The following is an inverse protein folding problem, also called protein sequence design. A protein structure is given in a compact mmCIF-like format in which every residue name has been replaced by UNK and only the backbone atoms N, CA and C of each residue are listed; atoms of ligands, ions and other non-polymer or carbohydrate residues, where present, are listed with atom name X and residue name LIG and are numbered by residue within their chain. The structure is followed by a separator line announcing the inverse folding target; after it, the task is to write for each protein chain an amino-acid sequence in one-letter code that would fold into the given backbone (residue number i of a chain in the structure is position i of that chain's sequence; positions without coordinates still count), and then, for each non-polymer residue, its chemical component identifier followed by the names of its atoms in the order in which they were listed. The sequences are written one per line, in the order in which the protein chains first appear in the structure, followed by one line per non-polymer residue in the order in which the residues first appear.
data_IF_640716507588
#
_entry.id   IF_640716507588
#
_cell.length_a   1.000
_cell.length_b   1.000
_cell.length_c   1.000
_cell.angle_alpha   90.00
_cell.angle_beta   90.00
_cell.angle_gamma   90.00
#
_symmetry.space_group_name_H-M   'P 1'
#
loop_
_entity.id
_entity.type
_entity.pdbx_description
1 polymer ?
#
# COMPACT_ATOMS: atom_id res chain seq x y z
N UNK A 1 -26.22 -18.22 9.93
CA UNK A 1 -24.80 -18.33 9.54
C UNK A 1 -24.04 -17.91 10.94
N UNK A 2 -24.32 -17.36 11.87
CA UNK A 2 -23.82 -17.11 13.25
C UNK A 2 -23.84 -18.44 14.00
N UNK A 3 -24.93 -19.55 13.96
CA UNK A 3 -24.61 -21.10 14.68
C UNK A 3 -24.06 -21.69 14.33
N UNK A 4 -22.93 -21.37 13.20
CA UNK A 4 -21.59 -22.25 12.58
C UNK A 4 -20.26 -22.14 13.61
N UNK A 5 -20.38 -20.80 14.22
CA UNK A 5 -18.86 -20.19 15.53
C UNK A 5 -18.91 -21.34 16.51
N UNK A 6 -19.91 -22.05 17.01
CA UNK A 6 -19.62 -22.65 18.01
C UNK A 6 -18.91 -23.57 18.19
N UNK A 7 -17.61 -23.34 18.93
CA UNK A 7 -16.32 -24.36 18.86
C UNK A 7 -15.28 -24.54 17.65
N UNK A 8 -15.53 -23.36 17.20
CA UNK A 8 -14.47 -22.68 16.85
C UNK A 8 -13.14 -22.03 17.76
N UNK A 9 -11.90 -21.83 17.26
CA UNK A 9 -11.32 -21.48 17.67
C UNK A 9 -10.28 -20.18 17.07
N UNK A 10 -9.95 -19.22 17.38
CA UNK A 10 -9.16 -17.57 16.66
C UNK A 10 -7.94 -17.42 17.29
N UNK A 11 -7.69 -17.52 16.58
CA UNK A 11 -5.75 -17.25 16.94
C UNK A 11 -5.96 -15.82 16.59
N UNK A 12 -5.27 -15.06 17.58
CA UNK A 12 -4.65 -13.50 17.39
C UNK A 12 -3.18 -13.32 17.64
N UNK A 13 -2.55 -12.21 16.48
CA UNK A 13 -1.28 -12.02 16.82
C UNK A 13 -1.13 -10.68 16.76
N UNK A 14 -1.00 -9.36 18.19
CA UNK A 14 -0.90 -8.45 17.78
C UNK A 14 0.21 -7.97 18.95
N UNK A 15 0.41 -6.63 18.35
CA UNK A 15 1.22 -5.90 19.50
C UNK A 15 0.38 -4.94 20.70
N UNK A 16 1.14 -5.32 21.90
CA UNK A 16 0.01 -5.07 23.22
C UNK A 16 -0.25 -3.50 22.77
N UNK A 17 0.66 -2.46 22.09
CA UNK A 17 -0.30 -1.05 21.55
C UNK A 17 -1.52 -1.08 20.84
N UNK A 18 -1.65 -1.54 19.84
CA UNK A 18 -2.32 -2.36 18.89
C UNK A 18 -3.60 -3.39 19.70
N UNK A 19 -3.32 -4.16 20.78
CA UNK A 19 -4.61 -4.70 21.57
C UNK A 19 -5.29 -3.50 22.45
N UNK A 20 -4.78 -2.75 22.64
CA UNK A 20 -5.12 -1.29 23.70
C UNK A 20 -5.64 -0.47 22.81
N UNK A 21 -5.52 -0.41 22.09
CA UNK A 21 -5.75 0.86 20.31
C UNK A 21 -7.55 0.14 20.30
N UNK A 22 -7.34 -0.90 19.67
CA UNK A 22 -8.35 -1.84 19.30
C UNK A 22 -9.45 -2.04 20.30
N UNK A 23 -9.52 -2.05 22.01
CA UNK A 23 -10.22 -2.79 22.79
C UNK A 23 -10.32 -4.02 22.71
N UNK A 24 -9.22 -4.77 22.16
CA UNK A 24 -9.63 -6.46 21.53
C UNK A 24 -9.56 -7.42 22.38
N UNK A 25 -10.02 -6.71 23.91
CA UNK A 25 -10.75 -7.73 24.82
C UNK A 25 -12.08 -7.62 24.56
N UNK A 26 -12.87 -6.67 24.18
CA UNK A 26 -14.26 -6.90 24.31
C UNK A 26 -14.57 -7.97 22.59
N UNK A 27 -13.89 -7.85 21.77
CA UNK A 27 -13.86 -8.47 20.64
C UNK A 27 -13.74 -10.25 21.16
N UNK A 28 -12.87 -10.29 22.27
CA UNK A 28 -12.37 -11.99 22.54
C UNK A 28 -13.45 -12.25 23.22
N UNK A 29 -14.41 -11.20 24.46
CA UNK A 29 -15.54 -11.19 25.14
C UNK A 29 -17.11 -11.93 24.20
N UNK A 30 -16.99 -11.22 22.86
CA UNK A 30 -18.06 -11.05 21.90
C UNK A 30 -17.97 -12.12 21.28
N UNK A 31 -16.75 -13.06 20.94
CA UNK A 31 -16.54 -14.22 20.35
C UNK A 31 -16.97 -15.37 21.36
N UNK A 32 -16.57 -15.25 22.89
CA UNK A 32 -16.74 -16.28 23.85
C UNK A 32 -18.50 -16.47 23.77
N UNK A 33 -19.10 -15.24 24.34
CA UNK A 33 -20.63 -15.17 24.21
C UNK A 33 -21.06 -15.67 23.01
N UNK A 34 -20.62 -15.91 21.55
CA UNK A 34 -20.94 -17.13 20.59
C UNK A 34 -20.27 -18.59 21.13
N UNK A 35 -19.75 -18.57 21.23
CA UNK A 35 -18.65 -20.19 21.98
C UNK A 35 -17.77 -20.44 21.25
N UNK A 36 -16.93 -19.16 20.65
CA UNK A 36 -15.82 -19.58 19.74
C UNK A 36 -14.88 -19.18 21.35
N UNK A 37 -13.75 -19.58 20.71
CA UNK A 37 -12.00 -19.88 22.17
C UNK A 37 -11.50 -18.74 21.07
N UNK A 38 -10.97 -17.77 21.78
CA UNK A 38 -9.65 -16.85 21.57
C UNK A 38 -8.52 -17.05 22.15
N UNK A 39 -7.97 -17.26 21.11
CA UNK A 39 -6.30 -17.46 22.00
C UNK A 39 -5.12 -16.88 21.28
N UNK A 40 -4.17 -16.42 21.75
CA UNK A 40 -2.29 -15.70 21.51
C UNK A 40 -1.68 -16.78 20.76
N UNK A 41 -0.86 -16.37 19.70
CA UNK A 41 0.02 -17.25 19.30
C UNK A 41 -0.36 -19.21 18.82
N UNK A 42 -0.78 -18.85 17.28
CA UNK A 42 -1.03 -19.80 16.33
C UNK A 42 -0.44 -19.91 14.66
N UNK A 43 0.44 -19.60 14.56
CA UNK A 43 1.01 -20.05 13.33
C UNK A 43 1.70 -21.12 12.61
N UNK A 44 2.57 -22.12 12.86
CA UNK A 44 3.46 -22.52 12.55
C UNK A 44 3.68 -24.10 12.50
N UNK A 45 2.35 -24.78 12.70
CA UNK A 45 1.52 -26.24 12.93
C UNK A 45 0.37 -26.33 12.53
N UNK A 46 -0.03 -25.65 11.69
CA UNK A 46 -1.71 -25.93 11.19
C UNK A 46 -2.06 -25.21 9.71
N UNK A 47 -1.69 -26.32 8.68
CA UNK A 47 -1.89 -25.45 7.43
C UNK A 47 -3.38 -25.39 7.25
N UNK A 48 -4.35 -25.90 8.08
CA UNK A 48 -5.73 -25.08 8.16
C UNK A 48 -5.96 -24.25 8.48
N UNK A 49 -4.97 -23.50 9.10
CA UNK A 49 -5.29 -22.28 9.69
C UNK A 49 -5.74 -21.28 8.69
N UNK A 50 -7.23 -20.13 8.56
CA UNK A 50 -7.33 -19.80 7.87
C UNK A 50 -6.40 -18.43 8.37
N UNK A 51 -5.66 -17.48 7.82
CA UNK A 51 -4.50 -16.77 8.08
C UNK A 51 -5.58 -15.70 8.00
N UNK A 52 -5.97 -14.19 8.36
CA UNK A 52 -6.13 -12.99 7.67
C UNK A 52 -5.18 -11.88 8.74
N UNK A 53 -4.56 -11.30 7.55
CA UNK A 53 -4.44 -11.78 5.96
C UNK A 53 -3.00 -12.59 5.40
N UNK A 54 -3.16 -12.72 4.54
CA UNK A 54 -1.95 -13.75 4.05
C UNK A 54 -0.54 -12.93 4.29
N UNK A 55 0.73 -12.92 4.96
CA UNK A 55 1.80 -12.30 4.97
C UNK A 55 2.05 -11.96 3.83
N UNK A 56 2.11 -12.82 2.33
CA UNK A 56 2.46 -12.14 0.79
C UNK A 56 1.98 -10.81 0.58
N UNK A 57 0.41 -11.02 1.32
CA UNK A 57 -0.25 -9.28 1.03
C UNK A 57 -0.24 -8.28 1.37
N UNK A 58 0.74 -8.46 3.13
CA UNK A 58 0.82 -7.68 4.10
C UNK A 58 2.68 -6.97 3.69
N UNK A 59 2.91 -7.91 3.14
CA UNK A 59 4.30 -8.02 2.40
C UNK A 59 4.33 -6.56 1.48
N UNK A 60 3.44 -6.95 0.43
CA UNK A 60 2.80 -6.15 -1.03
C UNK A 60 2.63 -4.88 0.16
N UNK A 61 1.68 -4.42 1.04
CA UNK A 61 1.34 -3.05 1.67
C UNK A 61 2.32 -2.93 2.81
N UNK A 62 3.59 -2.90 3.16
CA UNK A 62 4.37 -2.44 3.57
C UNK A 62 5.19 -1.74 2.27
N UNK A 63 5.29 -1.65 1.06
CA UNK A 63 6.17 -0.72 0.39
C UNK A 63 5.57 -0.74 -0.39
N UNK A 64 5.35 1.44 -0.39
CA UNK A 64 4.47 2.28 -1.19
C UNK A 64 4.59 2.46 -2.49
N UNK A 65 5.85 2.26 -3.18
CA UNK A 65 5.63 1.35 -4.49
C UNK A 65 4.94 0.57 -5.20
N UNK A 66 5.47 -0.91 -4.22
CA UNK A 66 4.61 -1.69 -4.97
C UNK A 66 3.01 -1.67 -4.69
N UNK A 67 2.62 -1.48 -3.62
CA UNK A 67 1.29 -0.89 -2.89
C UNK A 67 0.41 0.05 -3.87
N UNK A 68 1.10 0.82 -4.70
CA UNK A 68 0.55 2.01 -5.72
C UNK A 68 0.81 1.30 -7.45
N UNK A 69 1.88 0.47 -7.34
CA UNK A 69 1.84 -0.10 -8.95
C UNK A 69 0.69 -0.98 -8.75
N UNK A 70 0.21 -1.88 -7.47
CA UNK A 70 -0.85 -2.63 -7.60
C UNK A 70 -1.97 -2.12 -7.82
N UNK A 71 -2.47 -0.91 -7.21
CA UNK A 71 -3.35 -0.18 -7.27
C UNK A 71 -3.95 0.15 -8.73
N UNK A 72 -2.39 1.40 -9.57
CA UNK A 72 -2.28 1.48 -10.52
C UNK A 72 -3.06 0.56 -11.86
N UNK A 73 -2.66 -1.18 -11.25
CA UNK A 73 -2.62 -1.53 -12.31
C UNK A 73 -4.25 -2.27 -12.27
N UNK A 74 -4.45 -2.53 -10.84
CA UNK A 74 -6.40 -2.53 -10.44
C UNK A 74 -6.87 -1.72 -11.33
N UNK A 75 -6.78 -0.24 -11.45
CA UNK A 75 -7.79 0.46 -11.66
C UNK A 75 -7.64 0.60 -13.24
N UNK A 76 -6.38 0.50 -13.73
CA UNK A 76 -6.47 0.21 -15.30
C UNK A 76 -7.24 -1.13 -15.53
N UNK A 77 -7.14 -2.00 -15.34
CA UNK A 77 -8.29 -3.18 -15.06
C UNK A 77 -9.80 -2.83 -15.33
N UNK A 78 -9.97 -2.34 -14.18
CA UNK A 78 -11.52 -1.45 -13.78
C UNK A 78 -11.86 -0.72 -15.14
N UNK A 79 -11.23 0.15 -15.53
CA UNK A 79 -11.50 0.99 -16.91
C UNK A 79 -12.52 1.61 -16.25
N UNK A 80 -12.81 2.62 -14.57
CA UNK A 80 -13.61 3.02 -14.82
C UNK A 80 -13.10 4.44 -14.45
N UNK A 81 -14.33 5.58 -15.18
CA UNK A 81 -13.63 6.89 -15.87
C UNK A 81 -13.25 7.87 -14.39
N UNK A 82 -14.21 7.15 -12.92
CA UNK A 82 -14.66 8.13 -12.01
C UNK A 82 -13.51 7.60 -11.07
N UNK A 83 -12.51 7.35 -11.55
CA UNK A 83 -11.37 6.74 -10.52
C UNK A 83 -10.01 7.33 -11.44
N UNK A 84 -8.91 7.50 -10.66
CA UNK A 84 -7.53 8.12 -10.97
C UNK A 84 -6.49 7.37 -10.61
N UNK A 85 -5.16 7.27 -11.09
CA UNK A 85 -4.33 6.73 -10.44
C UNK A 85 -3.37 8.38 -10.54
N UNK A 86 -3.21 8.79 -9.57
CA UNK A 86 -1.88 9.87 -9.29
C UNK A 86 -0.91 9.29 -10.31
N UNK A 87 0.02 10.08 -11.21
CA UNK A 87 1.14 10.15 -11.26
C UNK A 87 2.35 9.71 -10.11
N UNK A 88 2.71 8.50 -10.43
CA UNK A 88 3.92 8.15 -9.04
C UNK A 88 4.80 7.99 -9.64
N UNK A 89 6.42 7.66 -8.80
CA UNK A 89 7.52 7.15 -9.28
C UNK A 89 8.18 6.87 -7.85
N UNK A 90 9.09 5.65 -7.77
CA UNK A 90 10.23 5.53 -6.97
C UNK A 90 11.45 6.05 -7.36
N UNK A 91 11.75 7.30 -6.26
CA UNK A 91 12.99 7.64 -6.41
C UNK A 91 14.17 6.95 -5.97
N UNK A 92 15.06 6.26 -6.28
CA UNK A 92 16.33 5.91 -5.15
C UNK A 92 17.63 6.22 -5.03
N UNK A 93 18.03 7.81 -5.40
CA UNK A 93 18.95 7.88 -5.91
C UNK A 93 19.25 10.03 -5.64
N UNK A 94 19.75 10.41 -5.05
CA UNK A 94 19.77 11.91 -4.38
C UNK A 94 19.47 12.69 -5.83
N UNK A 95 18.60 13.65 -5.45
CA UNK A 95 18.25 14.53 -7.32
C UNK A 95 19.35 14.92 -7.38
N UNK A 96 19.65 15.41 -9.26
CA UNK A 96 20.78 15.92 -9.53
C UNK A 96 19.79 16.27 -11.01
N UNK A 97 20.97 16.95 -11.85
CA UNK A 97 20.58 17.47 -13.04
C UNK A 97 19.39 16.65 -13.73
N UNK A 98 19.40 15.28 -14.12
CA UNK A 98 18.62 14.34 -14.81
C UNK A 98 17.31 14.52 -14.15
N UNK A 99 17.06 14.74 -12.78
CA UNK A 99 15.94 14.77 -12.51
C UNK A 99 14.70 15.01 -12.83
N UNK A 100 14.70 16.25 -12.88
CA UNK A 100 13.54 17.02 -13.54
C UNK A 100 13.36 15.58 -15.07
N UNK A 101 14.22 16.02 -16.01
CA UNK A 101 13.78 14.61 -17.22
C UNK A 101 13.20 13.54 -16.69
N UNK A 102 13.50 12.82 -15.66
CA UNK A 102 12.77 11.80 -15.21
C UNK A 102 11.32 11.50 -14.83
N UNK A 103 11.15 12.85 -13.75
CA UNK A 103 9.84 13.11 -13.37
C UNK A 103 8.73 13.67 -14.50
N UNK A 104 9.16 14.26 -15.62
CA UNK A 104 8.71 14.68 -17.03
C UNK A 104 8.13 13.33 -17.79
N UNK A 105 8.99 12.38 -17.87
CA UNK A 105 9.02 11.25 -18.36
C UNK A 105 7.78 10.24 -17.53
N UNK A 106 7.60 10.63 -16.30
CA UNK A 106 7.02 9.70 -15.56
C UNK A 106 5.83 10.60 -15.57
N UNK A 107 5.60 11.50 -15.97
CA UNK A 107 3.91 12.69 -15.68
C UNK A 107 4.14 12.95 -14.63
N UNK A 108 5.01 13.33 -13.25
CA UNK A 108 5.09 13.99 -12.57
C UNK A 108 5.15 15.35 -12.73
N UNK A 109 4.27 15.94 -11.96
CA UNK A 109 4.30 17.58 -12.30
C UNK A 109 3.92 18.31 -10.38
N UNK A 110 4.96 19.52 -10.73
CA UNK A 110 4.60 20.21 -9.40
C UNK A 110 2.94 20.81 -8.97
N UNK A 111 2.47 20.71 -7.72
CA UNK A 111 3.29 20.17 -6.46
C UNK A 111 3.05 18.82 -6.31
N UNK A 112 4.31 17.94 -5.65
CA UNK A 112 4.10 16.70 -5.52
C UNK A 112 4.20 16.20 -3.92
N UNK A 113 4.07 15.19 -3.50
CA UNK A 113 4.34 14.95 -2.34
C UNK A 113 5.17 13.77 -2.03
N UNK A 114 5.87 13.81 -1.57
CA UNK A 114 7.49 12.72 -1.07
C UNK A 114 7.13 12.01 0.11
N UNK A 115 7.13 10.95 0.16
CA UNK A 115 6.21 9.73 0.88
C UNK A 115 7.58 8.57 1.32
N UNK A 116 8.60 8.21 2.15
CA UNK A 116 9.18 6.97 2.14
C UNK A 116 8.65 5.75 1.93
N UNK A 117 9.87 5.32 1.15
CA UNK A 117 9.10 3.77 0.50
C UNK A 117 8.41 2.93 1.53
N UNK A 118 9.40 2.76 3.01
CA UNK A 118 8.46 2.03 4.28
C UNK A 118 6.86 2.82 4.34
N UNK A 119 6.25 1.31 4.31
CA UNK A 119 4.69 2.28 4.52
C UNK A 119 4.33 2.13 5.84
N UNK A 120 4.79 1.34 6.58
CA UNK A 120 4.68 1.52 8.06
C UNK A 120 6.06 1.46 8.90
N UNK A 121 6.11 1.96 10.28
CA UNK A 121 7.02 1.98 11.27
C UNK A 121 6.96 2.72 11.46
N UNK A 122 8.64 2.84 12.45
CA UNK A 122 8.75 4.50 12.98
C UNK A 122 9.58 5.39 11.73
N UNK A 123 9.28 6.45 11.45
CA UNK A 123 9.77 7.60 10.63
C UNK A 123 9.21 6.96 9.12
N UNK A 124 7.87 6.57 8.76
CA UNK A 124 7.59 6.32 7.71
C UNK A 124 6.29 7.37 7.78
N UNK A 125 6.43 7.91 8.16
CA UNK A 125 5.17 9.08 8.52
C UNK A 125 5.86 10.42 8.24
N UNK A 126 6.72 10.81 7.77
CA UNK A 126 7.39 12.08 7.41
C UNK A 126 7.55 12.32 5.99
N UNK A 127 6.65 13.36 5.61
CA UNK A 127 6.26 13.61 4.10
C UNK A 127 6.78 14.99 3.69
N UNK A 128 7.11 15.23 2.35
CA UNK A 128 7.02 16.46 1.94
C UNK A 128 6.37 16.84 1.23
N UNK A 129 6.23 18.19 0.61
CA UNK A 129 5.47 18.87 -0.27
C UNK A 129 6.45 19.67 -1.46
N UNK A 130 6.91 19.09 -2.45
CA UNK A 130 7.89 19.84 -3.48
C UNK A 130 6.96 20.55 -4.62
N UNK A 131 7.42 21.94 -4.61
CA UNK A 131 6.24 23.00 -5.20
C UNK A 131 7.15 23.50 -6.63
N UNK A 132 8.60 23.25 -6.72
CA UNK A 132 9.18 23.91 -7.59
C UNK A 132 10.72 23.22 -7.92
N UNK A 133 11.77 23.35 -9.06
CA UNK A 133 13.00 22.58 -9.22
C UNK A 133 14.12 22.41 -7.58
N UNK A 134 13.79 23.96 -7.26
CA UNK A 134 14.81 24.10 -5.85
C UNK A 134 14.33 23.62 -4.93
N UNK A 135 13.33 23.27 -5.04
CA UNK A 135 12.61 22.32 -3.62
C UNK A 135 12.99 20.56 -3.47
N UNK A 136 13.89 20.23 -4.92
CA UNK A 136 14.48 18.72 -4.83
C UNK A 136 15.25 18.60 -4.45
N UNK A 137 16.17 19.76 -3.75
CA UNK A 137 17.30 19.59 -2.87
C UNK A 137 16.67 18.93 -1.43
N UNK A 138 15.53 19.19 -1.41
CA UNK A 138 14.53 18.97 -0.14
C UNK A 138 14.50 16.80 0.18
N UNK A 139 14.33 16.56 -1.12
CA UNK A 139 14.15 14.96 -1.01
C UNK A 139 14.81 13.94 -0.40
N UNK A 140 14.34 13.36 0.10
CA UNK A 140 15.33 12.00 0.86
C UNK A 140 15.33 10.50 0.34
N UNK A 141 16.00 10.23 -0.75
CA UNK A 141 15.90 8.52 -0.53
C UNK A 141 16.34 7.56 0.01
N UNK A 142 15.59 6.43 0.04
CA UNK A 142 14.88 5.92 -0.90
C UNK A 142 13.18 6.76 -0.48
N UNK A 143 12.71 6.99 -1.63
CA UNK A 143 11.06 7.40 -1.04
C UNK A 143 10.62 7.60 -2.95
N UNK A 144 8.91 7.81 -2.18
CA UNK A 144 7.99 7.57 -3.77
C UNK A 144 7.92 9.08 -3.64
N UNK A 145 7.67 9.65 -4.92
CA UNK A 145 7.07 10.55 -5.06
C UNK A 145 5.52 10.45 -5.81
N UNK A 146 4.62 11.43 -5.76
CA UNK A 146 3.38 11.31 -6.34
C UNK A 146 2.57 12.50 -6.39
N UNK A 147 1.57 12.69 -8.02
CA UNK A 147 1.61 13.87 -7.70
C UNK A 147 0.49 14.53 -6.51
N UNK A 148 0.38 15.57 -6.12
CA UNK A 148 -0.61 16.53 -5.21
C UNK A 148 -1.25 16.49 -5.92
N UNK A 149 -2.93 16.12 -5.18
CA UNK A 149 -4.14 15.96 -5.78
C UNK A 149 -4.67 17.71 -5.34
N UNK A 150 -4.97 18.57 -5.13
CA UNK A 150 -6.44 19.02 -4.71
C UNK A 150 -7.53 18.54 -4.38
N UNK A 151 -8.27 18.37 -3.26
CA UNK A 151 -9.67 17.86 -2.97
C UNK A 151 -9.90 18.58 -1.33
N UNK A 152 -10.05 19.69 -1.19
CA UNK A 152 -10.57 20.38 -0.56
C UNK A 152 -10.42 20.11 0.66
N UNK A 153 -8.71 19.71 1.31
CA UNK A 153 -8.77 19.17 2.47
C UNK A 153 -9.80 18.23 2.98
N UNK A 154 -10.37 17.45 2.41
CA UNK A 154 -11.06 16.41 3.42
C UNK A 154 -10.49 15.01 2.69
N UNK A 155 -10.35 13.84 3.78
CA UNK A 155 -9.71 12.80 3.19
C UNK A 155 -11.02 11.75 3.51
N UNK A 156 -11.30 10.82 2.48
CA UNK A 156 -12.30 9.91 2.81
C UNK A 156 -11.64 8.32 3.36
N UNK A 157 -11.71 7.87 4.49
CA UNK A 157 -10.95 6.66 5.15
C UNK A 157 -11.78 5.81 4.63
N UNK A 158 -11.68 4.46 3.70
CA UNK A 158 -12.41 3.90 3.84
C UNK A 158 -11.78 2.76 4.45
N UNK A 159 -12.69 2.53 5.64
CA UNK A 159 -12.09 0.79 6.37
C UNK A 159 -12.99 -0.11 5.88
N UNK A 160 -12.04 -0.90 5.91
CA UNK A 160 -12.37 -2.34 4.69
C UNK A 160 -12.50 -3.29 6.28
N UNK A 161 -13.93 -3.94 6.19
CA UNK A 161 -13.29 -5.60 6.86
C UNK A 161 -14.13 -6.58 6.40
N UNK A 162 -13.40 -7.68 5.42
CA UNK A 162 -14.08 -8.10 4.66
C UNK A 162 -14.83 -7.87 3.13
N UNK A 163 -15.88 -8.03 3.50
CA UNK A 163 -17.29 -7.96 2.15
C UNK A 163 -18.44 -6.41 2.81
N UNK A 164 -18.18 -5.82 4.28
CA UNK A 164 -18.30 -4.72 4.71
C UNK A 164 -17.23 -3.66 4.53
N UNK A 165 -17.72 -2.29 4.55
CA UNK A 165 -16.66 -1.41 4.91
C UNK A 165 -17.48 -0.10 5.38
N UNK A 166 -16.46 0.74 6.13
CA UNK A 166 -17.38 2.03 6.52
C UNK A 166 -16.48 3.31 5.97
N UNK A 167 -17.06 4.10 5.65
CA UNK A 167 -16.25 5.68 5.12
C UNK A 167 -16.04 6.40 6.44
N UNK A 168 -15.19 7.64 7.13
CA UNK A 168 -14.83 7.99 7.99
C UNK A 168 -13.98 8.97 7.29
N UNK A 169 -14.61 10.32 7.47
CA UNK A 169 -14.25 11.71 7.07
C UNK A 169 -12.69 11.75 7.81
N UNK A 170 -11.65 12.82 7.64
CA UNK A 170 -10.71 12.74 8.32
C UNK A 170 -10.14 14.19 7.51
N UNK A 171 -9.45 15.06 8.16
CA UNK A 171 -8.85 16.43 8.20
C UNK A 171 -7.66 15.78 6.93
N UNK A 172 -7.48 16.43 6.27
CA UNK A 172 -6.56 16.62 5.07
C UNK A 172 -5.71 17.92 4.55
N UNK A 173 -4.65 17.80 4.38
CA UNK A 173 -4.50 18.93 3.44
C UNK A 173 -4.91 19.87 2.75
N UNK A 174 -5.11 21.59 2.54
CA UNK A 174 -5.30 21.87 2.08
C UNK A 174 -5.03 21.93 0.44
N UNK A 175 -6.13 22.97 0.03
CA UNK A 175 -5.46 23.00 -1.77
C UNK A 175 -4.32 23.79 -1.72
N UNK A 176 -3.46 23.66 -2.70
CA UNK A 176 -2.23 24.20 -3.19
C UNK A 176 -2.65 24.86 -4.60
N UNK A 177 -1.89 26.01 -4.80
CA UNK A 177 -1.95 26.73 -6.18
C UNK A 177 -0.56 26.20 -6.74
N UNK A 178 -0.58 25.32 -7.72
CA UNK A 178 0.73 25.32 -8.82
C UNK A 178 1.91 26.23 -9.04
N UNK A 179 2.94 25.67 -7.82
CA UNK A 179 4.49 26.85 -8.28
C UNK A 179 4.50 26.60 -10.09
N UNK A 180 4.54 27.95 -9.93
CA UNK A 180 5.25 28.08 -11.48
C UNK A 180 6.33 27.73 -11.88
N UNK A 181 6.68 26.56 -12.32
CA UNK A 181 7.44 25.99 -13.04
C UNK A 181 8.06 26.47 -14.45
N UNK A 182 9.01 27.25 -14.42
CA UNK A 182 9.31 28.42 -15.70
C UNK A 182 9.42 26.98 -16.91
N UNK A 183 8.52 26.14 -17.28
CA UNK A 183 8.57 25.60 -18.06
C UNK A 183 6.68 26.57 -19.35
N UNK A 184 7.18 26.80 -20.59
CA UNK A 184 6.21 27.57 -20.97
C UNK A 184 5.17 26.37 -21.59
N UNK A 185 3.48 26.55 -21.26
CA UNK A 185 2.62 25.54 -21.57
C UNK A 185 2.53 25.25 -23.08
N UNK A 186 2.75 23.97 -23.60
CA UNK A 186 2.63 23.50 -24.87
C UNK A 186 1.05 23.90 -25.45
N UNK A 187 1.12 23.70 -26.66
CA UNK A 187 -0.44 24.39 -27.19
C UNK A 187 -1.34 23.62 -26.93
N UNK A 188 -1.84 24.18 -25.81
CA UNK A 188 -3.73 23.82 -25.54
C UNK A 188 -4.36 23.38 -27.34
N UNK A 189 -4.72 22.37 -27.52
CA UNK A 189 -5.43 21.95 -28.38
C UNK A 189 -6.97 22.31 -28.47
N UNK A 190 -7.23 23.93 -28.13
CA UNK A 190 -8.79 24.35 -28.25
C UNK A 190 -9.48 23.76 -29.76
N UNK A 191 -10.48 23.16 -29.65
CA UNK A 191 -11.34 22.42 -31.38
C UNK A 191 -11.48 24.18 -31.54
N UNK A 192 -11.56 24.25 -33.26
CA UNK A 192 -12.16 25.42 -33.92
C UNK A 192 -13.66 25.36 -33.27
N UNK A 193 -14.46 26.85 -32.86
CA UNK A 193 -15.43 26.95 -33.21
C UNK A 193 -15.53 28.01 -34.42
N UNK A 194 -16.86 27.68 -34.98
CA UNK A 194 -16.79 28.36 -36.90
C UNK A 194 -17.23 30.12 -36.75
N UNK A 195 -16.94 30.87 -37.52
CA UNK A 195 -17.04 32.70 -38.20
C UNK A 195 -18.56 32.70 -37.78
N UNK A 196 -18.68 33.82 -37.46
CA UNK A 196 -20.18 34.68 -37.65
C UNK A 196 -19.99 36.19 -37.41
N UNK A 197 -19.65 36.98 -38.62
CA UNK A 197 -19.74 38.16 -38.98
C UNK A 197 -20.01 39.33 -38.43
N UNK A 198 -19.54 40.21 -39.08
CA UNK A 198 -19.79 42.17 -38.66
C UNK A 198 -18.91 42.93 -39.01
N UNK A 199 -19.29 43.99 -39.50
CA UNK A 199 -18.54 45.04 -40.45
C UNK A 199 -18.00 46.30 -40.13
N UNK A 200 -17.30 46.82 -40.84
CA UNK A 200 -17.46 48.37 -40.92
C UNK A 200 -16.30 49.12 -39.47
N UNK A 201 -15.71 49.68 -40.23
CA UNK A 201 -14.94 51.04 -39.07
C UNK A 201 -13.44 51.62 -39.48
N UNK A 202 -13.58 52.49 -40.95
CA UNK A 202 -12.14 52.77 -40.94
C UNK A 202 -12.06 54.40 -40.34
N UNK A 203 -10.57 54.90 -40.14
CA UNK A 203 -9.84 55.90 -39.70
C UNK A 203 -8.30 55.83 -39.67
N UNK A 204 -7.91 56.67 -40.28
CA UNK A 204 -6.36 57.12 -40.23
C UNK A 204 -5.45 57.65 -39.29
N UNK A 205 -4.66 57.50 -38.87
CA UNK A 205 -3.71 59.08 -38.62
C UNK A 205 -3.09 58.78 -36.95
N UNK A 206 -1.53 58.67 -37.62
CA UNK A 206 0.11 59.20 -37.00
C UNK A 206 0.33 59.01 -36.07
N UNK A 207 1.99 58.82 -36.52
CA UNK A 207 2.96 58.59 -35.83
C UNK A 207 3.41 59.15 -34.53
N UNK A 208 4.09 58.48 -33.43
CA UNK A 208 4.43 59.30 -32.53
C UNK A 208 5.29 58.18 -31.80
N UNK A 209 6.80 58.39 -32.06
CA UNK A 209 7.65 57.80 -31.08
C UNK A 209 7.96 58.21 -29.87
N UNK A 210 7.80 57.07 -28.80
CA UNK A 210 7.85 57.76 -27.41
C UNK A 210 8.56 56.09 -26.49
N UNK A 211 9.85 57.09 -25.63
CA UNK A 211 10.63 56.01 -25.66
C UNK A 211 9.64 54.91 -24.42
N UNK A 212 10.40 54.24 -24.41
CA UNK A 212 10.45 52.67 -23.49
C UNK A 212 10.47 52.76 -22.40
N UNK A 213 9.34 53.04 -21.34
CA UNK A 213 9.15 52.66 -20.13
C UNK A 213 8.94 51.16 -19.84
N UNK A 214 9.37 50.45 -19.66
CA UNK A 214 9.20 49.13 -19.50
C UNK A 214 8.40 49.05 -17.95
N UNK A 215 6.82 48.57 -18.25
CA UNK A 215 6.18 48.15 -17.30
C UNK A 215 6.16 47.55 -15.70
N UNK A 216 6.39 47.41 -15.08
CA UNK A 216 6.69 46.53 -14.17
C UNK A 216 6.07 44.89 -14.65
N UNK A 217 7.03 43.75 -15.37
CA UNK A 217 6.34 42.61 -14.94
C UNK A 217 5.37 42.18 -13.89
N UNK A 218 4.09 42.10 -14.10
CA UNK A 218 3.47 41.69 -13.22
C UNK A 218 3.34 40.08 -12.62
N UNK A 219 3.36 40.43 -11.23
CA UNK A 219 3.23 39.27 -10.60
C UNK A 219 4.01 37.37 -10.85
N UNK A 220 5.69 38.13 -10.00
CA UNK A 220 6.07 37.06 -9.67
C UNK A 220 5.50 36.71 -8.25
N UNK A 221 4.25 35.71 -8.15
CA UNK A 221 4.41 34.60 -7.16
C UNK A 221 5.70 34.41 -6.15
N UNK A 222 5.77 34.60 -4.72
CA UNK A 222 7.47 34.22 -4.22
C UNK A 222 7.54 32.79 -4.66
N UNK A 223 8.64 32.39 -4.84
CA UNK A 223 8.98 30.57 -5.24
C UNK A 223 8.67 30.16 -3.62
N UNK A 224 7.49 29.15 -3.53
CA UNK A 224 7.25 28.72 -2.09
C UNK A 224 8.19 27.80 -1.91
N UNK A 225 8.71 27.65 -0.27
CA UNK A 225 9.36 26.65 -0.17
C UNK A 225 8.54 25.13 -0.20
N UNK A 226 9.32 23.84 0.09
CA UNK A 226 9.11 22.59 0.25
C UNK A 226 8.28 22.55 1.84
N UNK A 227 7.35 21.89 1.64
CA UNK A 227 6.42 22.14 3.12
C UNK A 227 7.21 20.34 3.86
N UNK A 228 7.51 20.68 4.91
CA UNK A 228 8.05 19.22 5.45
C UNK A 228 6.97 18.81 7.01
N UNK A 229 5.99 17.67 6.95
CA UNK A 229 5.15 17.22 7.87
C UNK A 229 4.91 15.35 8.30
N UNK A 230 4.80 15.64 9.35
CA UNK A 230 4.63 13.78 9.50
C UNK A 230 2.71 13.98 9.85
N UNK A 231 2.69 12.64 8.40
CA UNK A 231 0.91 12.55 8.20
C UNK A 231 0.01 12.43 9.56
N UNK A 232 0.75 11.69 10.63
CA UNK A 232 -0.17 11.46 12.06
C UNK A 232 -0.92 12.71 12.24
N UNK A 233 -0.07 14.39 11.83
CA UNK A 233 -0.71 15.49 12.67
C UNK A 233 -1.64 15.95 11.49
N UNK A 234 -1.47 15.70 10.44
CA UNK A 234 -2.44 15.92 9.40
C UNK A 234 -3.83 15.06 9.21
N UNK A 235 -3.85 14.08 9.20
CA UNK A 235 -5.07 13.24 9.14
C UNK A 235 -5.52 12.18 10.05
N UNK A 236 -5.51 12.84 11.55
CA UNK A 236 -6.38 11.95 12.92
C UNK A 236 -6.93 12.76 13.13
N UNK A 237 -8.27 11.98 14.09
CA UNK A 237 -9.47 12.70 14.34
C UNK A 237 -9.97 14.37 14.51
N UNK A 238 -8.50 14.42 15.54
CA UNK A 238 -8.18 16.06 16.12
C UNK A 238 -7.28 16.59 15.23
N UNK A 239 -7.01 16.61 14.25
CA UNK A 239 -6.02 16.89 13.25
C UNK A 239 -5.81 18.33 13.00
N UNK A 240 -5.77 19.41 12.98
CA UNK A 240 -5.92 20.68 13.07
C UNK A 240 -4.59 21.57 13.13
N UNK A 241 -4.46 22.40 12.04
CA UNK A 241 -3.31 22.74 11.64
C UNK A 241 -3.67 23.77 10.37
N UNK A 242 -2.47 24.75 10.47
CA UNK A 242 -2.42 25.39 9.22
C UNK A 242 -2.53 24.46 7.36
N UNK A 243 -2.24 23.57 7.84
CA UNK A 243 -2.14 22.44 6.59
C UNK A 243 -2.97 21.94 6.38
N UNK A 244 -4.06 22.05 7.32
CA UNK A 244 -5.20 21.59 7.01
C UNK A 244 -6.45 22.37 6.84
N UNK A 245 -6.09 23.98 7.30
CA UNK A 245 -7.05 24.75 7.08
C UNK A 245 -7.60 25.10 5.58
N UNK A 246 -8.54 24.52 4.99
CA UNK A 246 -8.93 25.01 3.89
C UNK A 246 -9.24 26.61 3.93
N UNK A 247 -8.64 27.14 2.20
CA UNK A 247 -9.33 28.72 2.51
C UNK A 247 -10.38 28.72 2.29
N UNK A 248 -10.94 28.42 0.95
CA UNK A 248 -12.06 27.85 0.10
C UNK A 248 -12.17 26.91 -0.53
N UNK A 249 -13.20 26.01 -0.92
CA UNK A 249 -13.92 25.44 -1.28
C UNK A 249 -13.31 25.70 -3.13
N UNK A 250 -12.73 24.93 -3.75
CA UNK A 250 -12.64 24.98 -5.25
C UNK A 250 -12.85 23.90 -5.87
N UNK A 251 -13.63 23.85 -6.99
CA UNK A 251 -13.76 23.05 -8.24
C UNK A 251 -14.90 21.85 -7.82
N UNK A 252 -14.95 20.69 -7.95
CA UNK A 252 -15.81 19.75 -7.56
C UNK A 252 -15.82 19.24 -6.17
N UNK A 253 -16.57 19.27 -5.48
CA UNK A 253 -16.51 18.93 -3.62
C UNK A 253 -18.30 17.95 -3.48
N UNK A 254 -17.14 16.68 -3.83
CA UNK A 254 -18.74 15.40 -3.47
C UNK A 254 -17.95 14.66 -2.75
N UNK A 255 -18.46 13.40 -2.16
CA UNK A 255 -18.03 12.78 -1.34
C UNK A 255 -18.15 11.15 -2.42
N UNK A 256 -17.38 10.06 -2.26
CA UNK A 256 -16.77 9.18 -2.93
C UNK A 256 -18.27 8.61 -3.30
N UNK A 257 -18.06 7.92 -4.83
CA UNK A 257 -19.12 6.88 -4.73
C UNK A 257 -18.73 5.65 -3.86
N UNK A 258 -20.08 5.22 -3.54
CA UNK A 258 -20.47 3.64 -3.15
C UNK A 258 -19.97 2.81 -3.73
N UNK A 259 -20.44 3.25 -4.87
CA UNK A 259 -20.06 2.00 -5.97
C UNK A 259 -18.92 1.45 -6.62
N UNK A 260 -18.14 3.03 -6.80
CA UNK A 260 -16.47 2.90 -6.81
C UNK A 260 -15.82 2.22 -6.18
N UNK A 261 -16.42 2.90 -4.59
CA UNK A 261 -15.81 2.16 -2.96
C UNK A 261 -15.83 0.50 -3.31
N UNK A 262 -17.10 0.15 -3.65
CA UNK A 262 -17.15 -1.38 -3.20
C UNK A 262 -16.81 -1.98 -4.66
N UNK A 263 -16.47 -1.84 -5.86
CA UNK A 263 -15.38 -2.25 -6.64
C UNK A 263 -14.10 -2.14 -6.35
N UNK A 264 -13.99 -1.08 -5.77
CA UNK A 264 -12.17 -0.80 -5.43
C UNK A 264 -11.69 -1.93 -4.36
N UNK A 265 -12.98 -1.90 -3.21
CA UNK A 265 -12.39 -3.28 -2.57
C UNK A 265 -12.46 -4.33 -2.70
N UNK A 266 -13.85 -4.42 -3.62
CA UNK A 266 -13.78 -6.06 -4.50
C UNK A 266 -12.65 -6.47 -5.31
N UNK A 267 -12.01 -5.68 -5.78
CA UNK A 267 -10.49 -5.49 -6.44
C UNK A 267 -9.28 -6.14 -5.84
N UNK A 268 -9.11 -5.13 -4.76
CA UNK A 268 -7.71 -5.17 -4.00
C UNK A 268 -7.94 -6.67 -3.29
N UNK A 269 -9.67 -6.85 -3.15
CA UNK A 269 -9.50 -8.34 -1.72
C UNK A 269 -8.99 -9.36 -2.88
N UNK A 270 -9.52 -9.04 -3.89
CA UNK A 270 -9.16 -10.67 -5.05
C UNK A 270 -8.02 -10.23 -5.25
N UNK A 271 -7.26 -9.48 -5.15
CA UNK A 271 -5.70 -9.21 -6.05
C UNK A 271 -4.99 -9.91 -5.24
N UNK A 272 -4.67 -9.42 -3.85
CA UNK A 272 -4.42 -9.22 -3.15
C UNK A 272 -4.76 -10.01 -1.71
N UNK A 273 -5.36 -10.74 -1.66
CA UNK A 273 -6.59 -11.89 -0.47
C UNK A 273 -6.33 -11.08 0.29
N UNK A 274 -6.03 -9.50 0.86
CA UNK A 274 -6.44 -8.86 1.64
C UNK A 274 -8.21 -8.96 2.00
N UNK A 275 -8.24 -8.61 3.32
CA UNK A 275 -9.58 -8.46 3.85
C UNK A 275 -10.16 -7.19 5.08
N UNK A 276 -8.57 -7.17 6.12
CA UNK A 276 -8.68 -6.14 6.73
C UNK A 276 -7.85 -5.11 6.93
N UNK A 277 -8.11 -4.33 6.07
CA UNK A 277 -7.22 -3.31 5.26
C UNK A 277 -8.01 -1.82 5.43
N UNK A 278 -7.53 -0.40 5.03
CA UNK A 278 -7.69 0.55 5.21
C UNK A 278 -7.35 1.65 3.52
N UNK A 279 -8.40 2.20 2.83
CA UNK A 279 -8.09 2.69 1.94
C UNK A 279 -8.40 4.20 1.90
N UNK A 280 -7.60 5.18 1.59
CA UNK A 280 -7.30 6.36 1.70
C UNK A 280 -7.37 7.18 0.55
N UNK A 281 -8.60 7.66 0.50
CA UNK A 281 -9.73 8.27 -0.66
C UNK A 281 -9.66 9.63 -0.58
N UNK A 282 -8.92 10.29 -1.83
CA UNK A 282 -9.64 11.75 -1.88
C UNK A 282 -10.23 12.08 -3.37
N UNK A 283 -11.14 13.23 -3.30
CA UNK A 283 -11.86 13.67 -4.73
C UNK A 283 -11.24 14.84 -4.92
N UNK A 284 -10.60 14.57 -6.69
CA UNK A 284 -10.05 15.22 -7.43
C UNK A 284 -11.12 16.50 -7.37
N UNK A 285 -10.67 17.62 -7.17
CA UNK A 285 -11.50 18.69 -7.28
C UNK A 285 -11.72 19.57 -8.37
N UNK A 286 -10.49 18.81 -9.15
CA UNK A 286 -10.71 19.55 -10.98
C UNK A 286 -11.79 18.41 -11.77
N UNK A 287 -11.85 17.12 -11.41
CA UNK A 287 -12.18 15.82 -12.02
C UNK A 287 -13.29 15.77 -11.62
N UNK A 288 -13.76 15.81 -10.50
CA UNK A 288 -14.78 14.46 -9.69
C UNK A 288 -14.02 13.18 -8.98
N UNK A 289 -12.72 13.19 -9.81
CA UNK A 289 -12.46 11.34 -9.84
C UNK A 289 -11.93 11.18 -8.32
N UNK A 290 -12.04 9.76 -8.25
CA UNK A 290 -11.22 8.92 -7.08
C UNK A 290 -10.18 8.78 -7.05
N UNK A 291 -9.04 9.32 -6.33
CA UNK A 291 -7.74 9.12 -5.98
C UNK A 291 -7.30 8.48 -4.66
N UNK A 292 -6.83 7.06 -5.22
CA UNK A 292 -6.36 6.41 -4.00
C UNK A 292 -4.81 6.31 -4.02
N UNK A 293 -5.05 7.27 -1.83
CA UNK A 293 -4.01 7.95 -2.01
C UNK A 293 -2.62 7.26 -1.08
N UNK A 294 -3.08 5.93 -0.42
CA UNK A 294 -2.55 5.31 0.83
C UNK A 294 -3.30 3.93 0.87
N UNK A 295 -2.73 2.49 1.38
CA UNK A 295 -3.62 1.67 1.55
C UNK A 295 -2.73 1.13 2.76
N UNK A 296 -3.63 0.57 3.65
CA UNK A 296 -3.22 0.21 4.91
C UNK A 296 -3.36 -1.04 4.93
N UNK A 297 -2.93 -1.77 5.92
CA UNK A 297 -2.58 -3.26 6.45
C UNK A 297 -3.32 -3.02 7.79
N UNK A 298 -4.82 -3.94 8.17
CA UNK A 298 -5.04 -3.82 9.49
C UNK A 298 -5.09 -2.10 10.19
N UNK A 299 -5.69 -1.24 9.77
CA UNK A 299 -6.15 -0.14 10.57
C UNK A 299 -6.10 0.35 11.73
N UNK A 300 -6.16 1.27 12.42
CA UNK A 300 -6.80 1.83 13.56
C UNK A 300 -8.11 1.25 13.51
N UNK A 301 -9.30 1.43 12.92
CA UNK A 301 -10.53 1.80 12.55
C UNK A 301 -11.25 2.74 13.51
N UNK A 302 -10.91 3.69 13.83
CA UNK A 302 -11.28 4.51 14.77
C UNK A 302 -12.38 5.48 13.98
N UNK A 303 -13.41 5.54 14.43
CA UNK A 303 -14.52 5.93 13.99
C UNK A 303 -15.78 4.56 13.83
N UNK A 304 -15.11 3.69 13.28
CA UNK A 304 -16.24 2.55 13.31
C UNK A 304 -16.65 1.58 14.57
N UNK A 305 -17.67 2.23 14.85
CA UNK A 305 -18.72 1.25 15.58
C UNK A 305 -18.89 -0.12 15.52
N UNK A 306 -19.27 -0.50 14.40
CA UNK A 306 -19.01 -2.13 14.10
C UNK A 306 -18.27 -2.85 13.82
N UNK A 307 -17.36 -1.89 13.96
CA UNK A 307 -15.50 -2.65 13.37
C UNK A 307 -15.50 -4.30 14.02
N UNK A 308 -16.29 -4.65 15.71
CA UNK A 308 -16.38 -5.94 16.16
C UNK A 308 -17.36 -7.11 15.50
N UNK A 309 -18.56 -6.46 15.39
CA UNK A 309 -19.44 -7.08 14.69
C UNK A 309 -19.16 -7.16 13.09
N UNK A 310 -18.61 -6.63 12.05
CA UNK A 310 -18.28 -7.10 10.72
C UNK A 310 -17.11 -7.76 11.23
N UNK A 311 -15.64 -7.61 12.06
CA UNK A 311 -15.04 -8.58 12.11
C UNK A 311 -15.32 -9.90 12.31
N UNK A 312 -16.40 -10.05 12.83
CA UNK A 312 -16.87 -11.54 13.43
C UNK A 312 -18.16 -12.32 12.42
N UNK A 313 -18.32 -11.23 11.95
CA UNK A 313 -19.64 -11.47 10.43
C UNK A 313 -18.55 -11.95 9.24
N UNK A 314 -17.30 -11.02 9.26
CA UNK A 314 -16.30 -11.85 8.51
C UNK A 314 -15.72 -12.96 8.81
N UNK A 315 -15.26 -13.59 9.50
CA UNK A 315 -14.64 -14.60 10.40
C UNK A 315 -15.72 -15.85 10.07
N UNK A 316 -17.02 -15.70 10.26
CA UNK A 316 -18.22 -16.47 9.86
C UNK A 316 -18.16 -16.52 8.34
N UNK A 317 -17.96 -15.61 7.77
CA UNK A 317 -18.21 -15.50 5.81
C UNK A 317 -16.90 -16.79 5.56
N UNK A 318 -15.60 -16.68 6.19
CA UNK A 318 -14.29 -17.12 5.23
C UNK A 318 -14.52 -18.27 5.70
N UNK A 319 -14.99 -18.57 7.06
CA UNK A 319 -15.50 -19.96 7.78
C UNK A 319 -16.53 -20.66 7.10
N UNK A 320 -17.35 -20.65 6.37
CA UNK A 320 -18.16 -20.89 5.42
C UNK A 320 -18.04 -21.16 4.04
N UNK A 321 -17.08 -20.05 3.98
CA UNK A 321 -16.18 -20.11 2.44
C UNK A 321 -15.76 -21.98 2.34
N UNK A 322 -14.52 -21.63 3.02
CA UNK A 322 -13.94 -22.86 3.28
C UNK A 322 -14.75 -24.42 3.32
N UNK A 323 -15.77 -24.23 4.30
CA UNK A 323 -16.55 -25.38 4.95
C UNK A 323 -17.66 -25.72 3.28
N UNK A 324 -17.50 -24.65 2.58
CA UNK A 324 -18.56 -24.73 1.02
C UNK A 324 -17.27 -25.60 -0.10
N UNK A 325 -16.50 -25.10 -0.16
CA UNK A 325 -14.99 -25.50 -0.70
C UNK A 325 -15.00 -27.24 -0.69
N UNK A 326 -14.39 -27.26 0.38
CA UNK A 326 -13.98 -28.46 1.09
C UNK A 326 -15.21 -29.33 0.36
N UNK A 327 -16.50 -29.14 0.70
CA UNK A 327 -17.93 -30.15 0.18
C UNK A 327 -17.76 -30.28 -1.28
N UNK A 328 -17.48 -29.56 -1.58
CA UNK A 328 -17.27 -29.18 -3.13
C UNK A 328 -16.38 -30.16 -3.74
N UNK A 329 -15.21 -29.88 -3.06
CA UNK A 329 -13.36 -30.36 -3.63
C UNK A 329 -13.35 -31.92 -3.70
N UNK A 330 -14.06 -32.82 -2.71
CA UNK A 330 -14.14 -34.29 -1.94
C UNK A 330 -12.93 -34.67 -2.16
N UNK A 331 -11.80 -33.67 -1.78
CA UNK A 331 -10.49 -34.51 -1.54
C UNK A 331 -9.69 -32.81 -0.87
N UNK A 332 -8.61 -33.32 -0.12
CA UNK A 332 -8.13 -32.42 0.94
C UNK A 332 -7.02 -31.81 -0.11
N UNK A 333 -7.15 -30.70 -0.79
CA UNK A 333 -6.22 -29.61 -0.97
C UNK A 333 -6.33 -28.19 -0.96
N UNK A 334 -5.19 -27.51 -0.54
CA UNK A 334 -5.70 -26.07 -0.08
C UNK A 334 -5.88 -25.64 -1.42
N UNK A 335 -6.48 -24.08 -1.23
CA UNK A 335 -6.93 -23.39 -2.00
C UNK A 335 -5.87 -22.46 -2.85
N UNK A 336 -5.28 -22.81 -3.27
CA UNK A 336 -4.11 -22.48 -4.85
C UNK A 336 -5.03 -20.62 -5.17
N UNK A 337 -4.64 -19.57 -4.60
CA UNK A 337 -4.68 -18.45 -4.78
C UNK A 337 -3.30 -17.97 -5.17
N UNK A 338 -3.23 -18.19 -6.86
CA UNK A 338 -2.33 -17.25 -7.80
C UNK A 338 -2.48 -18.26 -9.03
N UNK A 339 -2.68 -17.34 -9.86
CA UNK A 339 -2.77 -17.97 -11.80
C UNK A 339 -2.53 -17.07 -12.56
N UNK A 340 -2.70 -15.98 -11.83
CA UNK A 340 -2.13 -14.27 -12.89
C UNK A 340 -1.04 -13.57 -12.02
N UNK A 341 0.35 -13.47 -12.79
CA UNK A 341 1.75 -13.36 -12.45
C UNK A 341 2.43 -14.61 -12.67
N UNK A 342 2.09 -15.68 -13.66
CA UNK A 342 3.43 -16.79 -13.69
C UNK A 342 3.32 -17.11 -15.59
N UNK A 343 3.62 -15.71 -16.09
CA UNK A 343 3.91 -16.08 -17.72
C UNK A 343 4.73 -14.73 -18.36
N UNK A 344 5.91 -14.20 -18.06
CA UNK A 344 6.26 -13.50 -19.18
C UNK A 344 7.90 -13.17 -18.15
N UNK A 345 8.72 -14.38 -18.74
CA UNK A 345 10.12 -14.38 -18.59
C UNK A 345 10.60 -15.26 -19.10
N UNK A 346 11.34 -15.29 -20.83
CA UNK A 346 11.74 -15.59 -21.56
C UNK A 346 10.69 -15.28 -22.87
N UNK A 347 11.75 -15.15 -23.91
CA UNK A 347 13.14 -14.88 -23.99
C UNK A 347 13.75 -14.77 -25.47
N UNK A 348 13.90 -13.94 -26.37
CA UNK A 348 14.11 -13.51 -27.63
C UNK A 348 15.28 -14.80 -28.11
N UNK A 349 14.69 -15.81 -28.82
CA UNK A 349 15.50 -16.65 -29.75
C UNK A 349 14.85 -16.77 -30.86
N UNK A 350 15.38 -16.00 -32.51
CA UNK A 350 14.81 -16.43 -33.57
C UNK A 350 14.72 -18.01 -33.83
N UNK A 351 13.02 -17.67 -34.30
CA UNK A 351 13.18 -19.14 -35.25
C UNK A 351 14.35 -18.99 -36.67
N UNK A 352 15.08 -20.37 -37.02
CA UNK A 352 15.58 -20.90 -38.37
C UNK A 352 14.78 -22.81 -38.22
N UNK A 353 14.49 -22.52 -39.04
CA UNK A 353 13.99 -23.94 -39.89
C UNK A 353 15.11 -24.56 -40.22
N UNK A 354 15.36 -25.96 -40.02
CA UNK A 354 15.95 -26.56 -41.43
C UNK A 354 15.57 -28.44 -40.41
N UNK A 355 15.15 -29.52 -41.25
CA UNK A 355 15.10 -31.24 -41.12
C UNK A 355 16.21 -31.77 -41.12
N UNK A 356 15.86 -32.49 -40.00
CA UNK A 356 16.21 -34.20 -40.87
C UNK A 356 16.56 -35.31 -40.00
N UNK A 357 15.68 -36.29 -39.93
CA UNK A 357 16.06 -37.91 -40.13
C UNK A 357 16.81 -38.36 -39.02
N UNK A 358 16.39 -40.46 -38.67
CA UNK A 358 16.98 -40.16 -37.58
C UNK A 358 17.94 -41.60 -37.12
N UNK A 359 18.02 -42.30 -36.03
CA UNK A 359 18.66 -43.60 -36.00
C UNK A 359 18.61 -43.71 -34.12
N UNK A 360 18.44 -44.86 -33.79
CA UNK A 360 18.48 -46.11 -33.21
C UNK A 360 19.12 -46.43 -32.48
N UNK A 361 19.00 -47.46 -30.85
CA UNK A 361 19.10 -48.68 -30.50
C UNK A 361 21.05 -48.22 -30.24
N UNK A 362 21.61 -48.84 -28.52
CA UNK A 362 20.92 -49.91 -27.65
C UNK A 362 21.43 -49.64 -26.48
N UNK A 363 20.30 -49.56 -25.03
CA UNK A 363 20.45 -50.69 -24.46
C UNK A 363 21.70 -51.10 -23.38
N UNK A 364 21.32 -51.30 -21.79
CA UNK A 364 21.74 -52.14 -21.03
C UNK A 364 22.61 -51.03 -19.43
N UNK A 365 22.13 -50.97 -18.76
CA UNK A 365 22.74 -51.34 -17.01
C UNK A 365 23.85 -51.55 -16.44
N UNK A 366 24.30 -50.62 -15.51
CA UNK A 366 25.34 -51.17 -14.70
C UNK A 366 24.95 -50.35 -13.23
N UNK A 367 24.77 -51.20 -12.56
CA UNK A 367 25.12 -51.08 -11.12
C UNK A 367 25.89 -49.71 -10.17
N UNK A 368 25.46 -49.48 -9.01
CA UNK A 368 25.91 -48.69 -7.89
C UNK A 368 27.05 -50.06 -7.15
N UNK A 369 28.38 -49.40 -6.09
CA UNK A 369 27.14 -48.64 -5.15
C UNK A 369 28.38 -47.95 -4.28
N UNK A 370 28.56 -47.44 -2.84
CA UNK A 370 28.77 -46.67 -2.19
C UNK A 370 30.04 -46.47 -1.05
N UNK A 371 30.48 -45.74 -0.55
CA UNK A 371 31.19 -45.16 0.29
C UNK A 371 31.21 -44.13 1.02
N UNK A 372 31.19 -43.83 2.58
CA UNK A 372 31.14 -45.06 3.87
C UNK A 372 31.30 -43.97 5.06
N UNK A 373 30.49 -44.20 6.06
CA UNK A 373 30.10 -43.45 7.50
C UNK A 373 31.06 -44.24 8.40
N UNK A 374 31.90 -43.65 9.40
CA UNK A 374 33.09 -44.50 10.55
C UNK A 374 32.28 -43.61 11.73
N UNK A 375 32.17 -44.41 12.45
CA UNK A 375 31.74 -44.49 13.47
C UNK A 375 32.49 -45.59 14.58
N UNK A 376 33.42 -45.15 16.19
CA UNK A 376 33.69 -45.57 17.09
C UNK A 376 33.59 -45.23 18.58
N UNK A 377 32.53 -46.00 19.51
CA UNK A 377 33.13 -46.56 20.55
C UNK A 377 33.31 -45.65 21.85
N UNK A 378 32.66 -46.15 23.29
CA UNK A 378 31.73 -47.36 23.61
C UNK A 378 31.86 -47.32 25.20
N UNK A 379 31.19 -48.02 26.07
CA UNK A 379 31.27 -47.70 27.44
C UNK A 379 29.90 -47.91 28.08
N UNK A 380 29.78 -49.17 28.99
CA UNK A 380 28.26 -49.22 29.82
C UNK A 380 28.37 -49.37 31.42
N UNK A 381 27.15 -48.86 31.68
CA UNK A 381 26.96 -49.30 33.28
C UNK A 381 25.52 -48.97 33.66
N UNK A 382 24.86 -50.03 34.60
CA UNK A 382 23.78 -50.12 34.72
C UNK A 382 23.55 -49.90 36.05
N UNK A 383 22.46 -48.90 37.12
CA UNK A 383 21.52 -49.25 38.13
C UNK A 383 21.11 -48.65 38.80
N UNK A 384 20.02 -48.72 39.43
CA UNK A 384 19.10 -48.46 40.23
C UNK A 384 18.56 -47.03 40.77
N UNK A 385 16.86 -47.07 40.64
CA UNK A 385 16.14 -46.94 41.59
C UNK A 385 16.26 -45.09 42.72
N UNK A 386 15.82 -44.26 42.44
CA UNK A 386 14.56 -43.58 43.75
C UNK A 386 14.56 -42.15 43.88
N UNK A 387 13.17 -41.95 43.74
CA UNK A 387 12.82 -40.44 44.40
C UNK A 387 13.20 -39.43 44.41
N UNK A 388 11.67 -38.57 43.92
CA UNK A 388 11.64 -36.60 43.58
C UNK A 388 11.69 -36.59 44.83
N UNK A 389 12.39 -35.11 44.84
CA UNK A 389 11.58 -34.03 45.49
C UNK A 389 11.62 -32.74 44.53
N UNK A 390 10.88 -31.77 44.68
CA UNK A 390 10.08 -30.76 44.04
C UNK A 390 11.57 -29.89 44.58
N UNK A 391 11.69 -29.18 43.64
CA UNK A 391 12.39 -27.47 43.67
C UNK A 391 12.03 -26.89 42.67
N UNK A 392 12.10 -25.55 42.76
CA UNK A 392 11.26 -23.73 41.94
C UNK A 392 12.64 -23.68 41.29
N UNK A 393 12.56 -22.83 40.04
CA UNK A 393 12.68 -21.97 39.40
C UNK A 393 13.93 -22.44 38.36
N UNK A 394 13.82 -21.19 37.18
CA UNK A 394 14.30 -20.84 35.78
C UNK A 394 13.91 -20.66 34.72
N UNK A 395 13.31 -19.59 34.74
CA UNK A 395 13.12 -18.57 33.61
C UNK A 395 14.33 -19.02 32.65
N UNK A 396 14.15 -19.13 31.40
CA UNK A 396 14.81 -19.59 30.22
C UNK A 396 14.22 -19.30 28.68
N UNK A 397 14.11 -18.02 28.09
CA UNK A 397 14.27 -17.45 27.28
C UNK A 397 14.96 -18.16 26.23
N UNK A 398 14.47 -19.14 25.45
CA UNK A 398 15.06 -19.99 24.82
C UNK A 398 14.42 -19.92 23.03
N UNK A 399 14.56 -18.71 22.76
CA UNK A 399 14.15 -18.51 20.97
C UNK A 399 14.65 -19.37 19.95
N UNK A 400 14.31 -20.43 19.04
CA UNK A 400 14.60 -20.83 18.38
C UNK A 400 15.89 -20.60 17.28
N UNK A 401 16.56 -21.56 17.15
CA UNK A 401 17.92 -20.51 16.60
C UNK A 401 17.94 -20.54 14.44
N UNK A 402 16.56 -20.79 14.69
CA UNK A 402 16.08 -20.48 12.70
C UNK A 402 15.52 -19.14 12.60
N UNK A 403 15.61 -18.56 13.69
CA UNK A 403 15.15 -16.77 13.75
C UNK A 403 16.21 -15.86 14.03
N UNK A 404 17.34 -16.25 13.78
CA UNK A 404 18.17 -15.30 13.95
C UNK A 404 19.66 -15.18 12.70
N UNK A 405 19.13 -15.85 11.94
CA UNK A 405 19.07 -15.85 10.58
C UNK A 405 18.85 -14.52 9.52
N UNK A 406 17.49 -14.44 9.75
CA UNK A 406 16.56 -13.38 8.67
C UNK A 406 16.34 -11.95 9.58
N UNK A 407 16.46 -11.70 10.95
CA UNK A 407 16.36 -10.34 11.48
C UNK A 407 17.83 -9.78 11.39
N UNK A 408 19.28 -9.73 11.23
CA UNK A 408 19.86 -8.47 11.46
C UNK A 408 20.72 -7.91 10.82
N UNK A 409 19.84 -6.78 10.26
CA UNK A 409 20.69 -5.49 9.63
C UNK A 409 21.20 -4.76 10.69
N UNK A 410 22.41 -4.83 10.73
CA UNK A 410 23.31 -4.27 12.16
C UNK A 410 23.63 -3.02 11.42
N UNK A 411 22.47 -2.12 12.56
CA UNK A 411 22.71 -0.53 12.52
C UNK A 411 23.49 -0.31 13.57
N UNK A 412 24.75 -0.09 13.55
CA UNK A 412 25.59 0.75 14.57
C UNK A 412 25.62 1.94 14.39
N UNK A 413 24.94 2.62 16.29
CA UNK A 413 24.98 3.55 16.57
C UNK A 413 25.95 3.83 17.17
N UNK A 414 27.18 4.86 16.75
CA UNK A 414 27.42 5.67 17.31
C UNK A 414 26.95 6.88 17.85
N UNK A 415 26.78 6.87 18.90
CA UNK A 415 26.26 7.69 20.39
C UNK A 415 27.28 9.13 19.97
N UNK A 416 27.41 10.25 19.35
CA UNK A 416 28.29 11.01 19.70
C UNK A 416 27.96 12.51 20.51
N UNK A 417 27.69 12.53 21.75
CA UNK A 417 27.12 13.70 22.67
C UNK A 417 27.91 15.11 22.65
N UNK A 418 27.73 15.75 22.11
CA UNK A 418 27.93 17.38 22.88
C UNK A 418 26.50 17.94 22.19
#
# INVERSE_FOLDING_TARGET
MQTFLKGKRVGYWLSEKKIKKLNFQAFAELCRKRGIEVVQEYIDAHPETIVLDPLPAIRTLLDRSKSYELIRKIEAYMQDDRICSPPFMELTSLCGDDTMQLLEKNGLAFPFICKTRVAHGTNSHEMAIVFNQEGLSAIQPPCVVQNFINHNAVLYKVFVVGESYTVVQRPSLKNFSAGTSGSSPGPSLVPPAWTGSGRSGRTVGHTGAARGLRAPLAGRTPDRESIFFNSHNVSKPESSSVLTALDKIEGVFERPSDEVIRALSRALRQALGVSLFGIDIIINNQTGQHAVIDINAFPGYEGVSEFFTDLLNHIASVLQGQSAAAAASGDVAPLRHSKLLAEQAGGLAAERTCSASPGCCSSMMGQEPPWTSEADVGGVGAGSTAKLPHQRLGCTAAVSPSFQQHCVASLATKASSQ
#
